data_IF_361664076567
#
_entry.id   IF_361664076567
#
_cell.length_a   1.000
_cell.length_b   1.000
_cell.length_c   1.000
_cell.angle_alpha   90.00
_cell.angle_beta   90.00
_cell.angle_gamma   90.00
#
_symmetry.space_group_name_H-M   'P 1'
#
loop_
_entity.id
_entity.type
_entity.pdbx_description
1 polymer ?
#
# COMPACT_ATOMS: atom_id res chain seq x y z
N UNK A 1 -1.24 -5.62 -7.36
CA UNK A 1 -1.12 -5.89 -5.63
C UNK A 1 -0.36 -7.44 -6.04
N UNK A 2 0.54 -7.88 -5.11
CA UNK A 2 1.34 -8.79 -4.77
C UNK A 2 1.16 -9.67 -3.39
N UNK A 3 0.47 -10.42 -3.08
CA UNK A 3 0.30 -11.46 -1.78
C UNK A 3 1.13 -12.93 -1.80
N UNK A 4 0.93 -13.04 -0.76
CA UNK A 4 1.99 -14.19 -0.38
C UNK A 4 1.29 -14.78 0.91
N UNK A 5 0.99 -15.96 0.16
CA UNK A 5 0.20 -17.20 1.46
C UNK A 5 1.51 -18.15 2.00
N UNK A 6 1.88 -17.69 3.60
CA UNK A 6 3.21 -18.74 3.64
C UNK A 6 3.14 -19.76 4.78
N UNK A 7 2.67 -20.61 4.80
CA UNK A 7 2.49 -21.67 5.42
C UNK A 7 2.67 -23.11 4.91
N UNK A 8 3.28 -23.72 6.06
CA UNK A 8 4.01 -25.03 5.73
C UNK A 8 2.73 -26.40 5.30
N UNK A 9 1.49 -25.97 6.04
CA UNK A 9 0.42 -26.53 5.60
C UNK A 9 -0.10 -26.52 4.02
N UNK A 10 -0.18 -27.11 3.13
CA UNK A 10 -0.64 -27.08 1.96
C UNK A 10 -1.60 -27.04 1.51
N UNK A 11 -2.39 -27.73 2.21
CA UNK A 11 -3.92 -27.95 2.56
C UNK A 11 -4.62 -26.40 3.18
N UNK A 12 -4.53 -26.21 3.88
CA UNK A 12 -4.89 -24.74 4.78
C UNK A 12 -4.59 -23.74 4.19
N UNK A 13 -3.33 -24.07 3.07
CA UNK A 13 -2.77 -22.41 2.26
C UNK A 13 -3.76 -22.48 1.09
N UNK A 14 -4.32 -23.41 0.63
CA UNK A 14 -5.53 -23.56 -0.39
C UNK A 14 -6.65 -23.13 -0.01
N UNK A 15 -6.96 -23.67 1.18
CA UNK A 15 -8.08 -22.94 2.19
C UNK A 15 -8.22 -21.60 2.03
N UNK A 16 -7.08 -20.80 2.39
CA UNK A 16 -7.19 -19.66 2.70
C UNK A 16 -6.91 -18.90 1.37
N UNK A 17 -5.70 -19.37 0.54
CA UNK A 17 -6.23 -18.59 -1.06
C UNK A 17 -7.52 -18.60 -1.28
N UNK A 18 -8.43 -19.95 -1.44
CA UNK A 18 -10.02 -19.53 -2.11
C UNK A 18 -10.67 -18.58 -1.51
N UNK A 19 -10.51 -18.05 0.02
CA UNK A 19 -11.15 -16.83 0.44
C UNK A 19 -10.54 -15.74 0.30
N UNK A 20 -8.82 -15.39 0.21
CA UNK A 20 -8.87 -14.34 -0.48
C UNK A 20 -8.58 -13.91 -1.51
N UNK A 21 -8.75 -14.86 -2.44
CA UNK A 21 -9.09 -14.87 -4.09
C UNK A 21 -10.37 -14.33 -3.95
N UNK A 22 -11.37 -15.28 -3.57
CA UNK A 22 -12.81 -14.34 -3.53
C UNK A 22 -12.77 -13.03 -2.85
N UNK A 23 -12.26 -12.74 -2.09
CA UNK A 23 -12.48 -11.48 -1.99
C UNK A 23 -11.50 -10.06 -2.63
N UNK A 24 -10.37 -10.61 -2.73
CA UNK A 24 -9.62 -9.73 -3.63
C UNK A 24 -10.28 -9.27 -5.14
N UNK A 25 -10.92 -10.44 -5.54
CA UNK A 25 -11.79 -10.31 -6.89
C UNK A 25 -13.01 -9.19 -7.07
N UNK A 26 -13.44 -8.79 -5.64
CA UNK A 26 -13.94 -8.11 -5.36
C UNK A 26 -14.14 -6.39 -5.38
N UNK A 27 -12.42 -6.39 -4.73
CA UNK A 27 -11.62 -4.90 -4.83
C UNK A 27 -10.79 -4.73 -6.00
N UNK A 28 -10.12 -5.49 -6.78
CA UNK A 28 -9.00 -5.07 -7.53
C UNK A 28 -8.83 -6.11 -9.01
N UNK A 29 -8.70 -5.49 -10.03
CA UNK A 29 -8.82 -6.22 -11.31
C UNK A 29 -7.78 -6.74 -11.33
N UNK A 30 -6.51 -6.27 -10.89
CA UNK A 30 -5.49 -7.50 -10.98
C UNK A 30 -4.61 -7.10 -9.44
N UNK A 31 -4.21 -8.61 -9.20
CA UNK A 31 -3.43 -8.72 -7.91
C UNK A 31 -2.95 -10.33 -8.31
N UNK A 32 -2.66 -10.58 -8.09
CA UNK A 32 -1.32 -12.11 -8.03
C UNK A 32 -1.60 -12.80 -6.43
N UNK A 33 -1.55 -14.19 -6.27
CA UNK A 33 -0.95 -14.67 -4.90
C UNK A 33 -0.14 -15.87 -5.16
N UNK A 34 0.47 -15.89 -4.39
CA UNK A 34 1.75 -16.95 -4.74
C UNK A 34 1.35 -17.42 -3.13
N UNK A 35 1.29 -19.11 -2.79
CA UNK A 35 1.52 -20.09 -2.34
C UNK A 35 3.22 -20.33 -1.72
N UNK A 36 3.17 -20.03 -0.52
CA UNK A 36 4.71 -20.35 -0.18
C UNK A 36 4.69 -21.66 0.96
N UNK A 37 5.12 -22.79 0.37
CA UNK A 37 4.96 -23.57 1.73
C UNK A 37 6.48 -24.26 2.31
N UNK A 38 7.27 -23.82 1.29
CA UNK A 38 9.14 -24.18 1.11
C UNK A 38 9.75 -23.38 1.20
N UNK A 39 10.84 -22.71 1.32
CA UNK A 39 12.71 -22.04 1.25
C UNK A 39 11.85 -20.71 1.38
N UNK A 40 11.20 -20.07 2.24
CA UNK A 40 10.09 -19.13 3.03
C UNK A 40 10.93 -17.68 2.76
N UNK A 41 12.46 -18.01 2.96
CA UNK A 41 13.15 -17.08 3.22
C UNK A 41 13.52 -16.60 1.78
N UNK A 42 13.76 -17.29 1.19
CA UNK A 42 14.38 -16.93 -0.19
C UNK A 42 13.53 -16.46 -0.97
N UNK A 43 12.33 -17.37 -1.46
CA UNK A 43 11.25 -16.52 -1.60
C UNK A 43 10.64 -15.49 -1.25
N UNK A 44 10.80 -14.93 0.01
CA UNK A 44 10.36 -13.73 0.24
C UNK A 44 10.98 -12.50 0.11
N UNK A 45 12.61 -13.05 -0.05
CA UNK A 45 13.59 -12.08 0.01
C UNK A 45 14.00 -11.37 -1.41
N UNK A 46 13.59 -12.09 -2.96
CA UNK A 46 13.87 -12.74 -4.26
C UNK A 46 12.13 -11.43 -4.36
N UNK A 47 11.12 -11.74 -3.61
CA UNK A 47 10.00 -10.67 -4.43
C UNK A 47 9.63 -9.73 -3.04
N UNK A 48 9.00 -9.01 -4.19
CA UNK A 48 8.07 -8.18 -3.19
C UNK A 48 6.12 -8.07 -3.67
N UNK A 49 5.93 -8.07 -2.36
CA UNK A 49 4.80 -8.61 -1.50
C UNK A 49 4.33 -7.47 -0.82
N UNK A 50 2.99 -7.03 -0.98
CA UNK A 50 2.52 -5.66 -0.87
C UNK A 50 1.34 -6.37 1.08
N UNK A 51 1.01 -7.85 0.56
CA UNK A 51 0.33 -8.19 1.74
C UNK A 51 0.75 -9.69 2.07
N UNK A 52 1.55 -9.90 3.27
CA UNK A 52 1.40 -10.97 3.87
C UNK A 52 0.63 -11.65 4.61
N UNK A 53 -0.17 -13.14 4.16
CA UNK A 53 -0.44 -13.58 5.36
C UNK A 53 0.68 -15.41 5.90
N UNK A 54 0.43 -15.15 7.22
CA UNK A 54 1.91 -15.67 7.54
C UNK A 54 1.71 -16.53 8.81
N UNK A 55 2.06 -17.53 8.63
CA UNK A 55 2.01 -18.84 9.79
C UNK A 55 2.76 -18.77 10.93
N UNK A 56 2.89 -18.92 12.01
CA UNK A 56 3.77 -18.47 12.76
C UNK A 56 4.56 -19.43 13.09
N UNK A 57 4.43 -21.07 12.60
CA UNK A 57 4.53 -22.24 13.05
C UNK A 57 5.23 -22.57 11.82
N UNK A 58 6.39 -22.83 11.29
CA UNK A 58 6.78 -22.77 9.93
C UNK A 58 7.86 -23.53 10.34
N UNK A 59 7.43 -24.86 10.32
CA UNK A 59 8.77 -26.09 10.35
C UNK A 59 9.94 -25.59 10.83
N UNK A 60 10.80 -24.92 10.46
CA UNK A 60 12.29 -24.60 11.05
C UNK A 60 12.27 -23.18 11.13
N UNK A 61 11.55 -22.59 10.98
CA UNK A 61 11.23 -21.10 11.41
C UNK A 61 10.25 -20.65 11.87
N UNK A 62 10.06 -19.85 12.35
CA UNK A 62 8.88 -18.68 13.18
C UNK A 62 8.88 -17.23 12.43
N UNK A 63 7.58 -17.51 12.47
CA UNK A 63 6.95 -16.40 11.70
C UNK A 63 6.84 -15.46 11.83
N UNK A 64 7.15 -14.89 13.67
CA UNK A 64 7.23 -13.91 14.06
C UNK A 64 8.45 -13.31 13.98
N UNK A 65 9.73 -14.10 13.78
CA UNK A 65 11.19 -13.37 13.19
C UNK A 65 11.07 -13.03 11.77
N UNK A 66 10.45 -13.56 10.96
CA UNK A 66 10.16 -13.13 9.35
C UNK A 66 9.75 -12.43 9.12
N UNK A 67 8.23 -12.13 10.55
CA UNK A 67 8.07 -10.46 10.34
C UNK A 67 8.64 -9.54 10.85
N UNK A 68 9.65 -9.22 11.85
CA UNK A 68 10.53 -8.63 12.12
C UNK A 68 11.78 -8.57 11.27
N UNK A 69 12.09 -9.18 10.66
CA UNK A 69 13.38 -8.70 9.39
C UNK A 69 12.40 -8.45 8.28
N UNK A 70 11.24 -8.38 7.87
CA UNK A 70 10.57 -7.48 6.70
C UNK A 70 9.68 -6.12 7.24
N UNK A 71 9.87 -5.96 8.52
CA UNK A 71 10.06 -4.26 9.01
C UNK A 71 11.22 -3.30 8.30
N UNK A 72 12.04 -4.31 7.92
CA UNK A 72 13.02 -3.43 7.20
C UNK A 72 12.99 -3.65 5.49
N UNK A 73 12.33 -4.12 5.10
CA UNK A 73 11.89 -4.22 3.86
C UNK A 73 11.56 -3.11 2.79
N UNK A 74 11.69 -2.35 1.87
CA UNK A 74 12.12 -1.73 1.32
C UNK A 74 10.02 -1.28 1.09
N UNK A 75 9.34 -2.19 0.86
CA UNK A 75 8.16 -2.53 0.45
C UNK A 75 6.94 -1.84 1.42
N UNK A 76 7.48 -2.69 3.09
CA UNK A 76 7.21 -2.48 4.22
C UNK A 76 5.61 -2.93 3.86
N UNK A 77 5.51 -4.58 4.18
CA UNK A 77 4.02 -5.58 3.27
C UNK A 77 3.09 -4.85 4.82
N UNK A 78 2.22 -5.41 4.71
CA UNK A 78 1.06 -5.20 5.04
C UNK A 78 0.81 -7.10 5.97
N UNK A 79 1.14 -7.30 7.12
CA UNK A 79 1.29 -8.29 7.91
C UNK A 79 0.07 -8.73 7.90
N UNK A 80 -0.90 -10.03 8.04
CA UNK A 80 -1.87 -11.02 9.10
C UNK A 80 -1.13 -12.07 9.22
N UNK A 81 -1.05 -12.62 10.60
CA UNK A 81 -0.69 -13.83 11.14
C UNK A 81 -1.78 -14.62 11.24
N UNK A 82 -1.91 -15.62 10.17
CA UNK A 82 -3.01 -17.09 10.23
C UNK A 82 -2.55 -17.82 11.38
N UNK A 83 -2.32 -18.53 12.52
CA UNK A 83 -1.90 -19.90 13.50
C UNK A 83 -2.79 -19.89 14.22
N UNK A 84 -2.61 -21.54 14.48
CA UNK A 84 -2.84 -22.09 15.72
C UNK A 84 -3.00 -22.01 17.33
N UNK A 85 -1.57 -21.41 17.05
CA UNK A 85 -0.96 -20.66 18.35
C UNK A 85 -1.65 -19.26 19.10
N UNK A 86 -2.82 -19.35 19.31
CA UNK A 86 -3.40 -18.47 20.07
C UNK A 86 -2.66 -17.57 21.33
N UNK A 87 -1.92 -18.10 21.70
CA UNK A 87 -1.04 -17.76 22.69
C UNK A 87 -0.29 -16.76 22.26
N UNK A 88 0.42 -16.87 21.25
CA UNK A 88 1.46 -16.18 20.19
C UNK A 88 0.71 -14.66 19.62
N UNK A 89 -0.40 -14.01 20.27
CA UNK A 89 -1.06 -13.20 19.62
C UNK A 89 -0.30 -11.88 20.24
N UNK A 90 -0.07 -12.00 21.80
CA UNK A 90 0.38 -10.47 21.98
C UNK A 90 1.95 -10.86 21.78
N UNK A 91 2.78 -12.19 21.28
CA UNK A 91 4.08 -11.58 21.04
C UNK A 91 4.42 -11.41 19.42
N UNK A 92 3.33 -11.55 18.41
CA UNK A 92 3.10 -10.99 17.40
C UNK A 92 3.31 -9.51 17.16
N UNK A 93 2.43 -9.28 18.45
CA UNK A 93 1.90 -7.67 18.47
C UNK A 93 3.38 -6.72 17.78
N UNK A 94 5.12 -7.38 18.41
CA UNK A 94 6.20 -6.57 18.46
C UNK A 94 6.59 -6.24 16.89
N UNK A 95 5.39 -6.90 15.92
CA UNK A 95 5.81 -6.65 14.47
C UNK A 95 4.97 -5.74 13.82
N UNK A 96 3.37 -5.16 15.25
CA UNK A 96 2.74 -4.77 14.54
C UNK A 96 1.72 -5.37 12.89
N UNK A 97 1.58 -6.37 13.41
CA UNK A 97 0.10 -6.82 12.59
C UNK A 97 -0.66 -5.99 12.51
N UNK A 98 -0.70 -6.16 10.89
CA UNK A 98 -2.57 -5.86 10.87
C UNK A 98 -3.74 -6.47 11.43
N UNK A 99 -3.71 -7.76 11.54
CA UNK A 99 -4.86 -8.76 11.85
C UNK A 99 -3.75 -10.18 12.45
N UNK A 100 -4.36 -10.63 13.49
CA UNK A 100 -4.44 -12.20 13.58
C UNK A 100 -5.14 -13.08 13.71
N UNK A 101 -5.45 -13.67 12.34
CA UNK A 101 -6.26 -15.04 12.73
C UNK A 101 -6.29 -16.09 13.33
N UNK A 102 -7.01 -16.18 14.22
CA UNK A 102 -6.61 -17.75 15.06
C UNK A 102 -7.32 -18.95 13.92
N UNK A 103 -6.61 -20.19 13.27
CA UNK A 103 -7.41 -20.86 12.60
C UNK A 103 -8.02 -21.86 13.99
N UNK A 104 -8.04 -21.79 14.86
CA UNK A 104 -9.35 -22.62 15.67
C UNK A 104 -10.69 -21.61 15.07
N UNK A 105 -10.56 -20.07 15.33
CA UNK A 105 -12.10 -19.26 14.70
C UNK A 105 -11.99 -18.64 13.33
N UNK A 106 -11.38 -19.63 12.60
CA UNK A 106 -11.05 -19.14 11.77
C UNK A 106 -11.73 -18.36 10.16
N UNK A 107 -12.92 -19.03 10.35
CA UNK A 107 -14.36 -17.79 9.39
C UNK A 107 -14.59 -16.65 10.68
N UNK A 108 -14.65 -16.65 11.74
CA UNK A 108 -14.86 -15.41 12.23
C UNK A 108 -14.05 -14.24 12.53
N UNK A 109 -13.19 -14.66 12.52
CA UNK A 109 -11.20 -13.97 12.86
C UNK A 109 -11.66 -13.49 10.79
N UNK A 110 -11.28 -14.20 10.04
CA UNK A 110 -11.20 -13.75 8.80
C UNK A 110 -12.45 -13.06 8.22
N UNK A 111 -13.66 -13.31 8.82
CA UNK A 111 -15.06 -12.38 7.76
C UNK A 111 -14.12 -10.90 9.07
N UNK A 112 -14.07 -10.68 10.08
CA UNK A 112 -14.10 -9.45 10.79
C UNK A 112 -12.55 -8.81 10.11
N UNK A 113 -11.56 -9.56 9.78
CA UNK A 113 -10.16 -9.32 9.25
C UNK A 113 -10.30 -8.85 7.53
N UNK A 114 -11.64 -9.05 6.89
CA UNK A 114 -11.81 -8.54 5.62
C UNK A 114 -12.71 -7.38 5.41
N UNK A 115 -13.14 -7.21 6.38
CA UNK A 115 -13.73 -6.25 6.87
C UNK A 115 -12.82 -5.13 7.09
N UNK A 116 -11.85 -4.96 8.33
CA UNK A 116 -11.06 -4.29 8.47
C UNK A 116 -10.21 -3.92 7.13
N UNK A 117 -9.85 -5.34 6.70
CA UNK A 117 -9.15 -5.01 4.91
C UNK A 117 -9.68 -3.90 4.03
N UNK A 118 -11.08 -4.16 3.56
CA UNK A 118 -11.43 -3.44 3.21
C UNK A 118 -11.84 -2.14 3.18
N UNK A 119 -12.15 -1.35 4.63
CA UNK A 119 -11.89 -0.56 5.51
C UNK A 119 -10.14 0.68 5.45
N UNK A 120 -9.14 -0.19 5.58
CA UNK A 120 -7.99 0.24 5.01
C UNK A 120 -7.57 0.40 3.51
N UNK A 121 -7.99 -0.45 2.80
CA UNK A 121 -7.77 -0.74 0.96
C UNK A 121 -8.63 1.08 0.60
N UNK A 122 -9.86 1.32 1.43
CA UNK A 122 -10.57 2.39 0.84
C UNK A 122 -10.06 3.46 0.97
N UNK A 123 -9.18 3.53 2.27
CA UNK A 123 -8.82 4.60 3.24
C UNK A 123 -7.33 4.76 2.60
N UNK A 124 -6.18 3.91 2.65
CA UNK A 124 -5.36 3.96 2.33
C UNK A 124 -4.79 3.45 0.80
N UNK A 125 -5.63 2.87 -0.27
CA UNK A 125 -5.53 2.10 -1.42
C UNK A 125 -6.27 3.24 -2.41
N UNK A 126 -6.69 4.38 -2.64
CA UNK A 126 -7.27 4.59 -3.48
C UNK A 126 -6.77 4.95 -4.96
N UNK A 127 -7.38 4.08 -5.31
CA UNK A 127 -6.88 3.52 -7.40
C UNK A 127 -7.23 4.52 -7.89
N UNK A 128 -7.03 5.36 -9.16
CA UNK A 128 -7.65 6.06 -9.89
C UNK A 128 -7.73 5.02 -11.42
N UNK A 129 -8.80 4.66 -11.83
CA UNK A 129 -8.57 3.96 -12.83
C UNK A 129 -8.99 4.75 -14.10
N UNK A 130 -8.18 4.81 -15.09
CA UNK A 130 -8.16 5.67 -16.38
C UNK A 130 -7.61 4.85 -17.61
N UNK A 131 -8.09 5.49 -18.57
CA UNK A 131 -7.61 4.66 -19.92
C UNK A 131 -5.82 5.11 -20.20
N UNK A 132 -5.85 4.38 -20.79
CA UNK A 132 -4.40 4.65 -21.18
C UNK A 132 -3.68 4.15 -22.26
N UNK A 133 -3.41 4.34 -23.37
CA UNK A 133 -3.38 3.54 -24.60
C UNK A 133 -4.19 2.79 -24.98
N UNK A 134 -5.37 2.73 -25.11
CA UNK A 134 -6.54 2.46 -25.13
C UNK A 134 -6.67 0.92 -24.36
N UNK A 135 -5.93 1.27 -22.70
CA UNK A 135 -6.32 0.01 -21.76
C UNK A 135 -7.10 0.55 -20.32
N UNK A 136 -7.83 -0.29 -19.54
CA UNK A 136 -8.03 0.36 -18.01
C UNK A 136 -6.84 0.52 -17.37
N UNK A 137 -5.84 1.33 -16.78
CA UNK A 137 -5.15 1.26 -15.79
C UNK A 137 -5.37 1.63 -14.74
N UNK A 138 -4.96 1.33 -13.65
CA UNK A 138 -5.26 1.50 -12.14
C UNK A 138 -4.15 1.98 -11.29
N UNK A 139 -3.96 2.98 -11.23
CA UNK A 139 -2.83 3.53 -10.45
C UNK A 139 -3.57 3.59 -9.08
N UNK A 140 -2.65 3.32 -8.02
CA UNK A 140 -2.51 3.57 -6.73
C UNK A 140 -2.28 5.27 -6.14
N UNK A 141 -3.05 5.77 -5.48
CA UNK A 141 -2.68 7.15 -4.99
C UNK A 141 -1.63 7.46 -4.60
N UNK A 142 -1.25 6.29 -3.53
CA UNK A 142 0.06 6.18 -2.21
C UNK A 142 1.12 5.76 -3.91
N UNK A 143 1.12 5.72 -4.68
CA UNK A 143 2.05 5.35 -5.64
C UNK A 143 2.60 6.68 -6.06
N UNK A 144 1.13 8.13 -6.20
CA UNK A 144 1.58 9.31 -7.27
C UNK A 144 2.52 10.17 -5.76
N UNK A 145 3.53 10.53 -6.33
CA UNK A 145 4.33 11.12 -6.15
C UNK A 145 4.41 12.44 -6.32
N UNK A 146 3.68 12.33 -7.58
CA UNK A 146 3.40 14.52 -8.08
C UNK A 146 2.77 14.51 -9.16
N UNK A 147 1.44 15.20 -9.88
CA UNK A 147 0.81 15.67 -10.70
C UNK A 147 1.26 16.68 -11.51
N UNK A 148 1.66 16.75 -12.99
CA UNK A 148 1.85 17.68 -13.16
C UNK A 148 0.43 18.45 -14.84
N UNK A 149 0.52 19.48 -14.68
CA UNK A 149 -0.31 19.50 -15.81
C UNK A 149 0.28 20.32 -17.06
N UNK A 150 0.03 19.67 -18.30
CA UNK A 150 0.99 20.09 -19.12
C UNK A 150 -0.25 20.38 -20.52
N UNK A 151 -0.21 21.74 -20.95
CA UNK A 151 -1.45 22.08 -21.60
C UNK A 151 -2.83 21.55 -21.33
N UNK A 152 -3.47 20.74 -22.27
CA UNK A 152 -4.40 19.33 -21.83
C UNK A 152 -4.51 18.30 -21.30
N UNK A 153 -3.41 17.89 -20.58
CA UNK A 153 -2.94 16.58 -20.19
C UNK A 153 -2.74 16.78 -18.98
N UNK A 154 -2.78 15.42 -17.93
CA UNK A 154 -2.14 15.73 -16.56
C UNK A 154 -1.09 14.53 -16.51
N UNK A 155 0.06 14.45 -16.34
CA UNK A 155 1.02 13.25 -15.97
C UNK A 155 0.98 13.43 -14.52
N UNK A 156 0.88 11.73 -14.33
CA UNK A 156 1.08 11.28 -13.28
C UNK A 156 2.45 10.66 -13.08
N UNK A 157 3.22 11.37 -12.21
CA UNK A 157 4.65 10.51 -11.70
C UNK A 157 4.48 9.54 -10.65
N UNK A 158 4.88 8.13 -11.06
CA UNK A 158 4.57 7.08 -9.84
C UNK A 158 5.80 6.56 -9.40
N UNK A 159 5.86 5.87 -8.78
CA UNK A 159 6.96 5.06 -8.42
C UNK A 159 7.58 3.73 -9.53
N UNK A 160 6.19 3.18 -10.56
CA UNK A 160 6.13 2.53 -11.58
C UNK A 160 6.41 3.40 -12.80
N UNK A 161 6.50 4.34 -13.13
CA UNK A 161 6.30 4.94 -14.48
C UNK A 161 5.63 6.39 -14.51
N UNK A 162 5.49 6.80 -15.63
CA UNK A 162 4.71 8.14 -15.90
C UNK A 162 3.77 7.60 -16.87
N UNK A 163 3.11 8.64 -16.26
CA UNK A 163 1.40 7.96 -17.52
C UNK A 163 0.47 9.44 -17.66
N UNK A 164 0.15 9.61 -18.64
CA UNK A 164 0.09 10.88 -19.07
C UNK A 164 -1.69 10.43 -19.97
N UNK A 165 -2.64 11.50 -19.45
CA UNK A 165 -3.96 11.38 -19.43
C UNK A 165 -5.02 12.70 -19.84
N UNK A 166 -5.79 12.80 -21.11
CA UNK A 166 -6.25 14.02 -21.25
C UNK A 166 -7.43 14.37 -19.67
N UNK A 167 -6.98 15.63 -19.05
CA UNK A 167 -7.81 15.98 -18.31
C UNK A 167 -7.33 17.11 -17.58
N UNK A 168 -7.84 17.89 -16.72
CA UNK A 168 -7.52 19.11 -15.51
C UNK A 168 -7.11 18.72 -14.20
N UNK A 169 -6.02 19.74 -14.25
CA UNK A 169 -5.58 19.40 -12.61
C UNK A 169 -7.07 19.88 -11.53
N UNK A 170 -7.86 20.88 -12.15
CA UNK A 170 -9.33 20.61 -10.84
C UNK A 170 -9.97 18.92 -10.71
N UNK A 171 -10.19 18.55 -12.18
CA UNK A 171 -11.01 17.73 -12.56
C UNK A 171 -10.04 16.15 -11.58
N UNK A 172 -8.95 16.15 -11.94
CA UNK A 172 -8.15 15.43 -11.37
C UNK A 172 -7.61 15.36 -9.59
N UNK A 173 -7.91 16.31 -8.94
CA UNK A 173 -7.56 16.16 -7.59
C UNK A 173 -9.31 16.06 -7.11
N UNK A 174 -10.26 16.57 -7.58
CA UNK A 174 -11.48 16.18 -7.54
C UNK A 174 -12.05 14.85 -7.49
N UNK A 175 -11.31 13.93 -8.45
CA UNK A 175 -11.33 12.53 -8.19
C UNK A 175 -10.58 11.67 -7.33
N UNK A 176 -9.49 12.22 -6.80
CA UNK A 176 -7.84 11.41 -6.06
C UNK A 176 -8.54 12.06 -5.03
N UNK A 177 -9.43 13.15 -4.36
CA UNK A 177 -9.74 13.67 -3.47
C UNK A 177 -7.98 13.85 -2.64
N UNK A 178 -8.33 15.33 -1.63
CA UNK A 178 -6.80 15.73 -1.63
C UNK A 178 -6.74 15.19 -0.19
N UNK A 179 -7.05 14.59 0.17
CA UNK A 179 -6.44 13.82 1.69
C UNK A 179 -4.81 14.01 1.63
N UNK A 180 -3.98 13.08 0.56
CA UNK A 180 -2.55 13.10 1.01
C UNK A 180 -1.74 13.91 -0.17
N UNK A 181 -2.73 15.06 -1.52
CA UNK A 181 -2.59 15.33 -2.65
C UNK A 181 -2.97 16.91 -2.18
N UNK A 182 -1.67 17.51 -1.95
CA UNK A 182 -1.90 19.02 -2.17
C UNK A 182 -1.10 19.93 -3.34
N UNK A 183 -1.41 20.69 -3.45
CA UNK A 183 -1.39 21.87 -4.95
C UNK A 183 -0.27 22.56 -4.20
N UNK A 184 0.49 22.43 -5.14
CA UNK A 184 1.94 23.42 -4.95
C UNK A 184 2.40 24.49 -5.34
N UNK A 185 1.71 24.61 -7.31
CA UNK A 185 1.83 25.57 -8.32
C UNK A 185 0.25 25.37 -8.75
N UNK A 186 0.11 26.12 -9.68
CA UNK A 186 -1.16 26.12 -10.64
C UNK A 186 -0.67 25.01 -11.45
N UNK A 187 0.37 24.37 -12.12
CA UNK A 187 0.62 23.42 -13.01
C UNK A 187 0.81 22.18 -12.02
N UNK A 188 1.02 22.00 -10.80
CA UNK A 188 1.64 20.89 -10.20
C UNK A 188 1.09 20.91 -8.80
N UNK A 189 0.43 19.45 -8.47
CA UNK A 189 0.50 18.97 -6.73
C UNK A 189 1.30 17.51 -6.53
N UNK A 190 1.29 18.17 -5.33
CA UNK A 190 2.43 16.70 -4.60
C UNK A 190 1.49 15.64 -3.92
N UNK A 191 2.13 14.75 -3.73
CA UNK A 191 1.40 13.63 -2.46
C UNK A 191 2.74 14.13 -1.26
N UNK A 192 2.22 14.80 -0.36
CA UNK A 192 3.14 15.12 1.18
C UNK A 192 3.62 13.87 1.43
N UNK A 193 3.41 12.19 1.07
CA UNK A 193 3.99 10.95 2.02
C UNK A 193 5.31 11.27 1.28
N UNK A 194 5.89 11.67 -0.02
CA UNK A 194 7.15 11.99 -1.07
C UNK A 194 7.82 13.11 0.21
N UNK A 195 6.99 13.93 0.41
CA UNK A 195 8.45 15.22 1.27
C UNK A 195 8.88 14.55 2.25
N UNK A 196 9.94 14.67 1.97
CA UNK A 196 11.47 14.82 2.54
C UNK A 196 11.27 16.21 3.67
N UNK A 197 11.40 16.99 3.09
CA UNK A 197 11.82 18.10 4.17
C UNK A 197 11.49 19.84 3.34
N UNK A 198 11.04 20.70 3.60
CA UNK A 198 10.41 21.75 3.16
C UNK A 198 11.39 22.84 3.95
N UNK A 199 12.10 23.52 3.04
CA UNK A 199 12.98 24.66 3.47
C UNK A 199 12.71 26.17 2.31
N UNK A 200 12.14 27.13 3.42
CA UNK A 200 11.97 28.65 2.71
C UNK A 200 10.19 28.02 1.82
N UNK A 201 10.77 28.01 0.52
CA UNK A 201 9.44 27.94 -0.20
C UNK A 201 9.93 26.56 -1.30
N UNK A 202 10.73 26.14 -1.07
CA UNK A 202 11.52 24.75 -1.85
C UNK A 202 10.78 23.26 -1.12
N UNK A 203 10.50 22.38 -1.51
CA UNK A 203 9.96 21.07 -1.45
C UNK A 203 11.18 20.43 -1.94
N UNK A 204 11.96 19.37 -1.07
CA UNK A 204 12.72 18.41 -1.28
C UNK A 204 11.89 17.24 -1.32
N UNK A 205 11.95 16.06 -2.44
CA UNK A 205 11.14 14.84 -2.65
C UNK A 205 12.13 14.24 -1.77
N UNK A 206 11.72 12.86 -0.89
CA UNK A 206 12.52 11.92 -1.03
C UNK A 206 13.05 10.83 -2.01
N UNK A 207 13.19 11.24 -3.79
CA UNK A 207 13.42 11.05 -4.58
C UNK A 207 14.70 11.88 -4.91
N UNK A 208 14.86 13.26 -4.58
CA UNK A 208 15.59 13.99 -4.88
C UNK A 208 15.44 15.07 -5.91
N UNK A 209 14.05 15.09 -5.83
CA UNK A 209 13.65 16.31 -6.95
C UNK A 209 13.14 17.19 -6.03
N UNK A 210 13.51 18.57 -6.39
CA UNK A 210 13.17 19.48 -5.65
C UNK A 210 11.85 20.29 -6.54
N UNK A 211 10.93 20.83 -5.82
CA UNK A 211 10.16 22.34 -6.34
C UNK A 211 9.47 23.47 -5.63
N UNK A 212 9.69 24.03 -6.04
CA UNK A 212 9.23 25.68 -5.63
C UNK A 212 7.82 25.47 -5.11
N UNK A 213 7.29 25.92 -4.50
CA UNK A 213 6.00 26.26 -3.60
C UNK A 213 5.28 27.98 -4.49
N UNK A 214 4.50 28.17 -5.17
CA UNK A 214 3.78 29.18 -5.29
C UNK A 214 3.30 29.90 -3.95
N UNK A 215 3.24 31.21 -4.19
CA UNK A 215 3.13 32.09 -3.11
C UNK A 215 1.69 31.59 -2.12
N UNK A 216 0.49 31.72 -3.19
CA UNK A 216 -0.86 31.15 -3.04
C UNK A 216 -0.76 29.83 -1.94
N UNK A 217 0.10 29.15 -2.53
CA UNK A 217 -0.13 27.67 -2.29
C UNK A 217 0.38 27.36 -0.74
N UNK A 218 1.51 28.41 -0.34
CA UNK A 218 2.25 27.55 0.95
C UNK A 218 1.81 27.28 2.17
N UNK A 219 0.78 28.50 2.74
CA UNK A 219 0.10 27.92 3.63
C UNK A 219 -0.46 26.70 3.87
N UNK A 220 -1.18 26.30 2.87
CA UNK A 220 -2.13 25.06 2.38
C UNK A 220 -1.10 23.57 2.70
N UNK A 221 -0.06 23.84 1.99
CA UNK A 221 1.44 22.86 2.01
C UNK A 221 2.04 22.63 3.11
N UNK A 222 2.45 23.83 3.66
CA UNK A 222 2.67 23.91 5.01
C UNK A 222 1.73 23.14 6.13
N UNK A 223 0.40 23.47 6.33
CA UNK A 223 -0.46 22.87 7.26
C UNK A 223 -0.29 21.45 6.69
N UNK A 224 -0.68 21.08 5.61
CA UNK A 224 -0.66 19.40 5.09
C UNK A 224 0.22 19.01 5.90
N UNK A 225 1.33 19.26 5.20
CA UNK A 225 3.09 18.77 5.79
C UNK A 225 2.69 18.54 7.25
N UNK A 226 2.32 19.72 7.79
CA UNK A 226 2.36 19.14 9.49
C UNK A 226 1.32 18.37 9.85
N UNK A 227 -0.12 17.98 9.64
CA UNK A 227 -0.87 17.13 9.62
C UNK A 227 -0.35 15.72 9.54
N UNK A 228 0.63 15.84 8.66
CA UNK A 228 1.38 14.22 8.45
C UNK A 228 1.97 13.64 9.87
N UNK A 229 2.38 14.86 10.84
CA UNK A 229 3.53 14.18 11.61
C UNK A 229 2.33 14.13 12.98
N UNK A 230 1.09 14.28 12.88
CA UNK A 230 -0.08 14.21 14.03
C UNK A 230 -0.62 12.96 13.95
N UNK A 231 -0.31 12.06 12.71
CA UNK A 231 -0.88 11.11 12.52
C UNK A 231 0.31 9.64 13.10
#
# INVERSE_FOLDING_TARGET
>A
MQIAIVDDDLMFSKILYKNINTFMERLFSKFKIDIINENFMDVLEDNHYDLLFLDIDLKELNGIDIGKKALFWKNNPIFIFVSSRNELVFSSLSVRPFYFVRKSCFKDDLTTMFVLLRKYFKESMIFFTFEFYGRKTDIFLKDIYIIESRGHDIILKTKNGEYTYRSTMENILEVLGTKNIVQIQKSYSINVDYIKEIDKNVIYLKNGEEYNIGRKFKETVVQKYKEKFLR
#
